data_IF_653155017009
#
_entry.id   IF_653155017009
#
_cell.length_a   1.000
_cell.length_b   1.000
_cell.length_c   1.000
_cell.angle_alpha   90.00
_cell.angle_beta   90.00
_cell.angle_gamma   90.00
#
_symmetry.space_group_name_H-M   'P 1'
#
loop_
_entity.id
_entity.type
_entity.pdbx_description
1 polymer ?
#
# COMPACT_ATOMS: atom_id res chain seq x y z
N UNK A 1 15.38 9.47 24.04
CA UNK A 1 15.58 8.60 23.25
C UNK A 1 14.27 8.57 22.19
N UNK A 2 14.18 8.55 21.10
CA UNK A 2 13.13 8.65 20.17
C UNK A 2 13.66 7.52 19.39
N UNK A 3 12.98 6.41 19.36
CA UNK A 3 13.30 5.01 18.81
C UNK A 3 11.67 5.23 17.70
N UNK A 4 12.53 5.45 16.57
CA UNK A 4 11.69 5.14 15.25
C UNK A 4 11.70 4.03 14.82
N UNK A 5 11.47 3.07 15.28
CA UNK A 5 10.91 1.69 14.87
C UNK A 5 10.11 1.61 13.73
N UNK A 6 11.33 1.61 12.90
CA UNK A 6 10.39 0.97 11.85
C UNK A 6 10.78 -0.48 11.43
N UNK A 7 9.74 -1.39 10.70
CA UNK A 7 9.88 -2.49 10.66
C UNK A 7 8.87 -2.78 9.44
N UNK A 8 9.28 -3.91 8.77
CA UNK A 8 8.85 -4.68 7.75
C UNK A 8 8.52 -5.97 7.84
N UNK A 9 7.40 -6.18 7.84
CA UNK A 9 6.81 -7.35 7.85
C UNK A 9 6.15 -7.85 6.45
N UNK A 10 6.43 -9.64 6.59
CA UNK A 10 5.16 -10.30 5.80
C UNK A 10 3.86 -10.81 6.46
N UNK A 11 2.94 -10.17 6.52
CA UNK A 11 1.94 -10.38 6.94
C UNK A 11 1.03 -12.07 6.18
N UNK A 12 0.75 -13.07 6.70
CA UNK A 12 0.31 -14.15 6.02
C UNK A 12 -1.43 -13.93 6.51
N UNK A 13 -2.33 -14.12 5.44
CA UNK A 13 -4.12 -13.54 5.41
C UNK A 13 -4.43 -14.81 5.18
N UNK A 14 -3.70 -16.14 4.96
CA UNK A 14 -4.42 -17.37 4.49
C UNK A 14 -5.14 -17.68 5.50
N UNK A 15 -5.43 -17.44 6.79
CA UNK A 15 -6.66 -17.77 7.93
C UNK A 15 -8.01 -17.18 7.33
N UNK A 16 -7.79 -16.36 6.29
CA UNK A 16 -8.72 -15.36 6.12
C UNK A 16 -9.78 -16.21 4.99
N UNK A 17 -9.46 -17.15 4.48
CA UNK A 17 -10.43 -18.11 3.62
C UNK A 17 -11.52 -19.27 4.62
N UNK A 18 -11.03 -19.02 5.67
CA UNK A 18 -12.05 -19.89 6.70
C UNK A 18 -13.18 -19.05 7.46
N UNK A 19 -13.47 -17.72 6.87
CA UNK A 19 -14.62 -16.78 7.23
C UNK A 19 -15.32 -17.06 5.69
N UNK A 20 -16.48 -16.84 6.23
CA UNK A 20 -18.03 -16.71 4.80
C UNK A 20 -17.11 -15.35 3.94
N UNK A 21 -17.17 -16.34 2.40
CA UNK A 21 -16.67 -15.44 1.83
C UNK A 21 -17.19 -14.06 1.24
N UNK A 22 -18.06 -13.41 1.98
CA UNK A 22 -18.38 -11.95 2.17
C UNK A 22 -17.79 -10.84 2.65
N UNK A 23 -17.05 -11.50 3.95
CA UNK A 23 -16.73 -11.25 4.99
C UNK A 23 -14.91 -10.91 5.32
N UNK A 24 -14.55 -11.84 4.32
CA UNK A 24 -12.97 -11.90 4.20
C UNK A 24 -12.40 -10.52 3.62
N UNK A 25 -12.87 -10.15 3.06
CA UNK A 25 -12.10 -8.72 3.30
C UNK A 25 -11.44 -7.75 4.34
N UNK A 26 -12.77 -7.90 5.00
CA UNK A 26 -13.29 -7.07 6.20
C UNK A 26 -12.50 -8.25 7.64
N UNK A 27 -12.33 -9.52 7.51
CA UNK A 27 -11.77 -9.95 8.34
C UNK A 27 -9.69 -10.11 8.26
N UNK A 28 -9.59 -9.46 6.71
CA UNK A 28 -8.43 -9.53 6.74
C UNK A 28 -7.60 -7.96 7.00
N UNK A 29 -8.47 -7.30 7.33
CA UNK A 29 -8.20 -5.95 7.96
C UNK A 29 -7.86 -6.01 9.32
N UNK A 30 -8.81 -6.76 9.84
CA UNK A 30 -9.13 -7.07 11.79
C UNK A 30 -7.50 -8.03 11.54
N UNK A 31 -6.91 -8.97 10.89
CA UNK A 31 -5.93 -9.43 11.38
C UNK A 31 -4.86 -8.97 10.71
N UNK A 32 -4.35 -7.81 10.30
CA UNK A 32 -3.63 -6.90 9.90
C UNK A 32 -3.58 -5.71 11.03
N UNK A 33 -4.43 -5.54 12.08
CA UNK A 33 -4.73 -4.87 13.01
C UNK A 33 -4.61 -5.84 14.47
N UNK A 34 -4.40 -6.84 14.73
CA UNK A 34 -4.70 -8.04 15.06
C UNK A 34 -2.89 -8.23 15.03
N UNK A 35 -2.24 -8.70 13.86
CA UNK A 35 -0.83 -8.57 13.61
C UNK A 35 0.28 -7.26 14.40
N UNK A 36 -0.38 -5.97 14.17
CA UNK A 36 0.66 -4.67 14.28
C UNK A 36 0.40 -4.79 15.92
N UNK A 37 -1.19 -5.00 16.69
CA UNK A 37 -1.22 -5.08 18.08
C UNK A 37 -0.13 -6.11 18.82
N UNK A 38 0.02 -7.10 18.40
CA UNK A 38 1.27 -8.47 18.57
C UNK A 38 2.19 -8.10 18.51
N UNK A 39 3.01 -7.34 17.68
CA UNK A 39 4.37 -7.36 17.54
C UNK A 39 5.01 -5.89 17.96
N UNK A 40 4.21 -5.02 17.65
CA UNK A 40 4.79 -3.42 18.17
C UNK A 40 3.72 -3.33 19.84
N UNK A 41 3.29 -3.58 20.18
CA UNK A 41 1.97 -3.62 21.70
C UNK A 41 1.49 -2.20 21.97
N UNK A 42 0.88 -1.83 20.67
CA UNK A 42 0.25 -0.32 21.07
C UNK A 42 -0.98 -0.86 20.45
N UNK A 43 -2.40 -0.22 21.09
CA UNK A 43 -4.00 0.08 21.15
C UNK A 43 -4.23 0.30 19.91
N UNK A 44 -3.96 1.80 19.43
CA UNK A 44 -4.73 2.60 18.36
C UNK A 44 -3.51 2.14 17.09
N UNK A 45 -4.19 1.78 16.04
CA UNK A 45 -3.62 1.42 15.03
C UNK A 45 -4.33 2.53 13.71
N UNK A 46 -3.54 2.77 12.94
CA UNK A 46 -3.81 3.28 11.69
C UNK A 46 -3.59 2.93 10.37
N UNK A 47 -4.39 2.50 9.83
CA UNK A 47 -4.12 1.72 8.81
C UNK A 47 -3.97 2.45 7.56
N UNK A 48 -3.19 2.93 6.30
CA UNK A 48 -3.04 3.53 5.61
C UNK A 48 -3.85 3.38 4.23
N UNK A 49 -4.26 4.34 3.84
CA UNK A 49 -5.53 4.35 2.65
C UNK A 49 -5.19 3.10 1.32
N UNK A 50 -3.83 3.31 0.89
CA UNK A 50 -3.41 2.58 -0.58
C UNK A 50 -3.36 0.86 0.07
N UNK A 51 -2.80 0.53 1.63
CA UNK A 51 -3.16 -0.45 1.93
C UNK A 51 -4.40 -0.99 1.87
N UNK A 52 -5.31 -0.24 2.55
CA UNK A 52 -6.80 -0.87 2.39
C UNK A 52 -7.08 -1.00 0.82
N UNK A 53 -6.89 0.27 -0.16
CA UNK A 53 -7.34 -0.31 -1.47
C UNK A 53 -6.36 -1.40 -1.74
N UNK A 54 -5.59 -1.65 -1.57
CA UNK A 54 -4.75 -3.28 -2.12
C UNK A 54 -5.64 -4.51 -1.40
N UNK A 55 -5.92 -4.43 -0.36
CA UNK A 55 -6.51 -5.67 0.21
C UNK A 55 -7.97 -5.59 -0.64
N UNK A 56 -8.90 -4.61 -1.26
CA UNK A 56 -9.99 -4.36 -1.72
C UNK A 56 -9.86 -4.69 -3.35
N UNK A 57 -8.89 -4.71 -3.71
CA UNK A 57 -8.70 -4.68 -5.27
C UNK A 57 -8.88 -5.33 -6.27
N UNK A 58 -9.40 -6.47 -5.39
CA UNK A 58 -9.86 -7.99 -5.72
C UNK A 58 -11.35 -7.90 -5.24
N UNK A 59 -11.64 -6.81 -4.64
CA UNK A 59 -13.24 -7.39 -4.08
C UNK A 59 -13.23 -7.93 -2.75
N UNK A 60 -14.59 -8.02 -2.28
CA UNK A 60 -14.95 -8.57 -0.73
C UNK A 60 -14.28 -9.94 -0.57
N UNK A 61 -14.27 -11.21 -1.57
CA UNK A 61 -14.24 -12.38 -1.84
C UNK A 61 -12.67 -13.05 -1.79
N UNK A 62 -11.94 -11.63 -2.64
CA UNK A 62 -10.54 -12.45 -2.68
C UNK A 62 -9.82 -11.42 -2.16
N UNK A 63 -9.35 -11.48 -0.90
CA UNK A 63 -8.26 -10.73 -0.46
C UNK A 63 -6.39 -11.21 -0.75
N UNK A 64 -5.77 -10.53 -0.91
CA UNK A 64 -4.31 -11.53 -0.88
C UNK A 64 -3.63 -12.38 0.49
N UNK A 65 -3.01 -13.33 -0.63
CA UNK A 65 -3.21 -14.27 0.73
C UNK A 65 -1.80 -14.17 1.52
N UNK A 66 -1.04 -12.76 1.32
CA UNK A 66 0.19 -12.51 1.90
C UNK A 66 0.54 -11.06 1.55
N UNK A 67 0.52 -10.05 2.51
CA UNK A 67 0.76 -8.60 1.81
C UNK A 67 2.27 -8.55 2.67
N UNK A 68 3.29 -7.26 2.37
CA UNK A 68 4.39 -7.34 3.00
C UNK A 68 3.91 -5.56 3.21
N UNK A 69 4.41 -5.60 4.42
CA UNK A 69 3.81 -3.99 5.28
C UNK A 69 5.05 -3.10 5.79
N UNK A 70 5.16 -2.42 6.02
CA UNK A 70 5.70 -1.02 6.63
C UNK A 70 4.85 -0.75 7.75
N UNK A 71 5.66 -1.20 9.35
CA UNK A 71 4.86 -0.64 10.28
C UNK A 71 5.79 0.50 11.05
N UNK A 72 5.49 1.67 11.03
CA UNK A 72 6.18 3.26 11.91
C UNK A 72 5.21 3.14 13.07
N UNK A 73 6.50 3.73 14.53
CA UNK A 73 5.55 4.08 14.94
C UNK A 73 6.14 5.74 15.19
N UNK A 74 4.40 6.28 15.06
CA UNK A 74 4.60 7.91 15.18
C UNK A 74 4.48 8.23 16.71
N UNK A 75 5.43 9.38 17.13
CA UNK A 75 5.89 9.95 18.09
C UNK A 75 3.84 10.08 18.88
N UNK A 76 3.02 10.47 18.43
CA UNK A 76 1.84 10.74 18.73
C UNK A 76 0.82 9.30 19.22
N UNK A 77 1.94 8.21 19.47
CA UNK A 77 1.47 7.01 20.52
C UNK A 77 0.49 5.88 19.19
N UNK A 78 0.78 6.08 17.94
CA UNK A 78 -0.10 5.22 16.93
C UNK A 78 0.81 4.36 15.70
N UNK A 79 0.12 3.47 15.93
CA UNK A 79 0.99 2.60 14.67
C UNK A 79 0.35 3.48 12.98
N UNK A 80 1.28 3.48 12.23
CA UNK A 80 0.84 3.34 11.26
C UNK A 80 1.51 2.15 10.26
N UNK A 81 0.40 1.89 9.15
CA UNK A 81 0.70 0.89 8.63
C UNK A 81 0.33 1.26 6.91
N UNK A 82 1.60 1.15 6.41
CA UNK A 82 1.95 1.22 5.15
C UNK A 82 2.24 0.09 4.39
N UNK A 83 1.90 0.05 2.92
CA UNK A 83 2.29 -0.80 1.86
C UNK A 83 3.66 -0.93 2.08
N UNK A 84 4.00 -1.75 1.62
CA UNK A 84 5.78 -1.87 1.24
C UNK A 84 5.57 -2.14 -0.47
N UNK A 85 5.51 -1.76 -1.20
CA UNK A 85 6.09 -1.96 -2.36
C UNK A 85 8.11 -1.83 -2.30
N UNK A 86 8.65 -3.36 -2.41
CA UNK A 86 9.38 -3.13 -2.81
C UNK A 86 10.30 -2.22 -4.29
N UNK A 87 10.73 -0.75 -3.70
CA UNK A 87 10.88 0.06 -4.61
C UNK A 87 12.09 -0.05 -5.37
N UNK A 88 12.51 -1.52 -6.47
CA UNK A 88 12.93 -1.43 -7.36
C UNK A 88 12.08 -2.07 -9.00
N UNK A 89 10.75 -1.39 -8.72
CA UNK A 89 10.45 -1.39 -9.93
C UNK A 89 10.06 0.45 -10.34
N UNK A 90 9.82 0.65 -9.43
CA UNK A 90 9.33 2.43 -9.63
C UNK A 90 9.85 3.44 -10.11
N UNK A 91 11.40 3.16 -9.91
CA UNK A 91 12.82 4.00 -10.92
C UNK A 91 12.30 3.43 -12.39
N UNK A 92 12.14 2.30 -12.60
CA UNK A 92 11.77 1.99 -14.34
C UNK A 92 10.49 2.63 -14.98
N UNK A 93 9.60 2.83 -14.27
CA UNK A 93 8.18 3.05 -15.11
C UNK A 93 8.25 4.46 -15.11
N UNK A 94 8.50 5.40 -13.77
CA UNK A 94 9.00 7.16 -13.91
C UNK A 94 9.62 7.63 -14.99
N UNK A 95 10.98 6.84 -15.01
CA UNK A 95 11.93 7.39 -16.43
C UNK A 95 11.58 7.28 -18.09
N UNK A 96 10.45 5.97 -17.63
CA UNK A 96 10.17 6.07 -19.38
C UNK A 96 8.90 6.81 -19.51
N UNK A 97 8.28 7.30 -18.51
CA UNK A 97 6.81 8.35 -18.55
C UNK A 97 7.56 9.70 -18.90
N UNK A 98 8.80 10.00 -18.54
CA UNK A 98 9.48 11.52 -18.72
C UNK A 98 9.99 11.45 -20.18
N UNK A 99 10.39 10.22 -20.91
CA UNK A 99 11.11 10.85 -21.91
C UNK A 99 9.63 10.68 -23.32
N UNK A 100 8.84 9.69 -23.23
CA UNK A 100 7.75 9.94 -23.98
C UNK A 100 6.79 10.72 -23.77
N UNK A 101 7.21 11.75 -23.19
CA UNK A 101 6.14 13.00 -22.72
C UNK A 101 6.90 14.29 -23.43
N UNK A 102 8.26 14.19 -23.46
CA UNK A 102 8.72 15.08 -24.51
C UNK A 102 8.38 14.90 -25.89
N UNK A 103 8.83 13.85 -26.51
CA UNK A 103 8.81 13.83 -27.99
C UNK A 103 6.81 14.33 -28.24
N UNK A 104 5.89 14.07 -27.53
CA UNK A 104 4.94 14.34 -27.53
C UNK A 104 4.36 15.91 -28.12
N UNK A 105 5.20 16.70 -27.19
CA UNK A 105 4.95 18.08 -26.43
C UNK A 105 5.69 18.93 -27.64
N UNK A 106 6.63 18.60 -28.28
CA UNK A 106 7.11 19.10 -29.34
C UNK A 106 6.57 19.04 -30.65
N UNK A 107 5.89 18.12 -31.01
CA UNK A 107 5.26 18.01 -32.20
C UNK A 107 3.81 18.71 -32.15
N UNK A 108 3.06 19.47 -31.00
CA UNK A 108 2.23 19.95 -30.97
C UNK A 108 1.92 21.06 -30.93
N UNK A 109 3.39 22.15 -30.91
CA UNK A 109 3.21 23.36 -30.69
C UNK A 109 3.73 24.12 -32.01
N UNK A 110 3.65 23.53 -33.35
CA UNK A 110 4.62 24.26 -34.46
C UNK A 110 3.00 23.83 -35.96
N UNK A 111 1.71 24.03 -35.81
CA UNK A 111 1.04 24.63 -36.58
C UNK A 111 0.36 26.29 -36.12
N UNK A 112 0.93 26.81 -36.58
CA UNK A 112 0.70 28.11 -36.36
C UNK A 112 -0.26 28.72 -37.54
N UNK A 113 -1.65 29.26 -36.71
CA UNK A 113 -2.76 29.85 -37.44
C UNK A 113 -2.10 31.24 -38.00
N UNK A 114 -2.04 31.38 -39.02
CA UNK A 114 -2.84 32.39 -40.23
C UNK A 114 -2.52 32.05 -41.76
N UNK A 115 -3.50 32.19 -42.29
CA UNK A 115 -3.85 32.68 -43.37
C UNK A 115 -5.10 32.92 -43.96
#
# INVERSE_FOLDING_TARGET
MSQELERVYTIPLGKVKISQSQHRAVRAINMIREFARHHMKVETIKIDEELARHIWARGVRSPPRKIKVRMSKTDEGYILVSLFTDDNETAITSEKETKKVEDKVDSVKEAPAKE
#
